data_IF_939228442840
#
_entry.id   IF_939228442840
#
_cell.length_a   1.000
_cell.length_b   1.000
_cell.length_c   1.000
_cell.angle_alpha   90.00
_cell.angle_beta   90.00
_cell.angle_gamma   90.00
#
_symmetry.space_group_name_H-M   'P 1'
#
loop_
_entity.id
_entity.type
_entity.pdbx_description
1 polymer ?
#
# COMPACT_ATOMS: atom_id res chain seq x y z
N UNK A 1 -56.47 14.35 31.57
CA UNK A 1 -55.41 13.86 30.39
C UNK A 1 -55.18 15.00 29.69
N UNK A 2 -53.82 15.17 29.01
CA UNK A 2 -53.67 16.15 28.09
C UNK A 2 -54.15 15.73 26.97
N UNK A 3 -53.88 17.04 25.98
CA UNK A 3 -54.07 16.54 24.34
C UNK A 3 -53.21 17.01 23.32
N UNK A 4 -53.27 16.35 22.13
CA UNK A 4 -52.15 16.54 21.62
C UNK A 4 -52.59 17.86 20.61
N UNK A 5 -51.62 18.56 20.61
CA UNK A 5 -51.99 19.43 18.82
C UNK A 5 -51.79 19.03 17.60
N UNK A 6 -52.37 19.81 16.52
CA UNK A 6 -51.88 19.55 15.41
C UNK A 6 -50.93 18.88 14.94
N UNK A 7 -50.55 18.25 13.98
CA UNK A 7 -49.00 17.98 14.07
C UNK A 7 -48.06 19.21 13.04
N UNK A 8 -46.70 19.67 13.73
CA UNK A 8 -46.14 20.17 12.60
C UNK A 8 -45.60 19.83 11.78
N UNK A 9 -45.04 20.37 10.79
CA UNK A 9 -45.03 19.79 9.32
C UNK A 9 -43.78 19.30 9.28
N UNK A 10 -43.29 18.59 8.42
CA UNK A 10 -42.58 17.17 8.16
C UNK A 10 -41.25 18.30 8.00
N UNK A 11 -39.94 17.97 8.66
CA UNK A 11 -38.69 17.89 8.27
C UNK A 11 -38.22 17.39 7.21
N UNK A 12 -37.04 18.26 6.45
CA UNK A 12 -36.47 17.99 5.63
C UNK A 12 -36.01 16.47 5.73
N UNK A 13 -36.00 15.78 4.75
CA UNK A 13 -35.60 14.03 4.84
C UNK A 13 -34.17 14.05 5.30
N UNK A 14 -33.70 12.86 5.80
CA UNK A 14 -32.45 12.66 6.36
C UNK A 14 -31.62 12.76 5.59
N UNK A 15 -31.44 12.56 4.20
CA UNK A 15 -30.48 12.63 2.93
C UNK A 15 -31.04 13.67 2.44
N UNK A 16 -30.27 13.58 1.48
CA UNK A 16 -29.90 14.47 0.35
C UNK A 16 -30.44 13.69 -1.17
N UNK A 17 -30.00 12.71 -1.01
CA UNK A 17 -30.12 11.49 -2.04
C UNK A 17 -30.77 10.32 -1.66
N UNK A 18 -31.32 9.20 -3.11
CA UNK A 18 -31.99 8.64 -2.41
C UNK A 18 -33.01 8.42 -1.67
N UNK A 19 -33.57 7.18 -1.19
CA UNK A 19 -34.10 6.97 0.35
C UNK A 19 -33.92 7.44 1.44
N UNK A 20 -34.40 7.93 1.90
CA UNK A 20 -34.76 8.36 3.45
C UNK A 20 -35.32 8.52 4.81
N UNK A 21 -35.58 9.03 5.53
CA UNK A 21 -36.58 9.20 6.66
C UNK A 21 -36.65 10.44 7.01
N UNK A 22 -38.11 11.24 6.92
CA UNK A 22 -38.71 12.45 7.31
C UNK A 22 -39.58 12.62 8.40
N UNK A 23 -39.06 13.09 9.60
CA UNK A 23 -40.00 13.54 11.02
C UNK A 23 -40.76 14.91 10.87
N UNK A 24 -41.71 14.29 11.76
CA UNK A 24 -43.27 15.61 12.07
C UNK A 24 -43.26 15.70 13.61
N UNK A 25 -43.11 16.21 14.68
CA UNK A 25 -43.40 16.46 15.66
C UNK A 25 -44.57 17.20 16.18
N UNK A 26 -45.22 16.49 17.08
CA UNK A 26 -46.58 17.42 17.57
C UNK A 26 -46.02 17.04 19.09
N UNK A 27 -46.85 18.18 19.81
CA UNK A 27 -46.77 19.10 21.44
C UNK A 27 -47.72 18.33 22.55
N UNK A 28 -47.59 17.95 23.36
CA UNK A 28 -48.94 17.84 24.44
C UNK A 28 -49.45 19.06 25.19
N UNK A 29 -50.34 20.20 24.23
CA UNK A 29 -50.68 21.11 24.60
C UNK A 29 -52.07 21.34 24.56
N UNK A 30 -52.66 20.69 23.81
CA UNK A 30 -54.25 20.89 23.43
C UNK A 30 -55.07 20.01 23.93
N UNK A 31 -55.34 20.12 24.85
CA UNK A 31 -55.30 20.97 26.29
C UNK A 31 -53.93 20.73 27.05
N UNK A 32 -53.03 21.65 27.71
CA UNK A 32 -51.79 21.04 28.50
C UNK A 32 -52.64 20.13 29.80
N UNK A 33 -51.65 18.95 30.04
CA UNK A 33 -52.11 18.35 31.04
C UNK A 33 -52.23 18.99 32.47
N UNK A 34 -52.93 18.58 32.92
CA UNK A 34 -53.15 19.24 34.36
C UNK A 34 -52.66 17.92 35.45
N UNK A 35 -52.15 18.41 36.88
CA UNK A 35 -51.79 17.28 37.84
C UNK A 35 -50.75 15.94 37.08
N UNK A 36 -49.67 16.44 36.27
CA UNK A 36 -48.93 15.59 36.21
C UNK A 36 -49.50 14.45 34.85
N UNK A 37 -50.57 14.98 34.34
CA UNK A 37 -51.25 13.66 33.55
C UNK A 37 -49.70 13.50 32.08
N UNK A 38 -50.30 13.05 31.08
CA UNK A 38 -49.94 12.52 29.75
C UNK A 38 -50.67 12.91 28.79
N UNK A 39 -49.85 13.03 27.45
CA UNK A 39 -51.19 12.62 26.21
C UNK A 39 -50.47 11.42 25.48
N UNK A 40 -51.59 10.15 25.36
CA UNK A 40 -50.95 8.97 25.13
C UNK A 40 -50.48 8.67 23.94
N UNK A 41 -49.56 7.97 23.03
CA UNK A 41 -49.04 7.94 22.06
C UNK A 41 -48.28 8.52 21.83
N UNK A 42 -47.65 8.68 20.87
CA UNK A 42 -46.28 9.22 20.08
C UNK A 42 -46.17 10.71 19.78
N UNK A 43 -44.73 11.44 20.22
CA UNK A 43 -45.11 12.77 20.02
C UNK A 43 -44.21 13.01 18.25
N UNK A 44 -43.83 11.94 17.92
CA UNK A 44 -42.87 12.12 17.02
C UNK A 44 -43.50 10.87 15.79
N UNK A 45 -43.60 11.25 14.61
CA UNK A 45 -43.79 10.47 13.91
C UNK A 45 -42.89 10.55 12.49
N UNK A 46 -42.11 9.56 11.82
CA UNK A 46 -41.13 9.22 11.10
C UNK A 46 -41.68 8.68 10.14
N UNK A 47 -41.32 8.89 8.45
CA UNK A 47 -42.01 8.42 7.62
C UNK A 47 -40.90 8.40 6.23
N UNK A 48 -41.21 7.04 5.29
CA UNK A 48 -39.44 7.19 4.13
C UNK A 48 -40.07 8.46 3.18
N UNK A 49 -38.87 8.90 2.68
CA UNK A 49 -38.54 10.26 1.90
C UNK A 49 -37.95 9.62 0.48
N UNK A 50 -38.59 9.96 -0.57
CA UNK A 50 -37.64 9.41 -1.65
C UNK A 50 -37.01 10.92 -1.93
N UNK A 51 -35.78 11.45 -2.26
CA UNK A 51 -35.36 12.43 -2.74
C UNK A 51 -35.46 12.96 -4.46
N UNK A 52 -35.42 11.60 -5.04
CA UNK A 52 -35.18 11.33 -6.82
C UNK A 52 -33.67 11.60 -7.10
N UNK A 53 -32.67 11.87 -6.00
CA UNK A 53 -31.24 11.91 -6.35
C UNK A 53 -30.73 10.39 -6.71
N UNK A 54 -29.82 10.28 -7.16
CA UNK A 54 -28.66 8.83 -6.95
C UNK A 54 -27.64 9.46 -6.40
N UNK A 55 -27.25 8.43 -5.19
CA UNK A 55 -26.20 9.47 -4.09
C UNK A 55 -24.87 8.65 -5.27
N UNK A 56 -23.96 9.63 -4.68
CA UNK A 56 -22.40 8.94 -5.67
C UNK A 56 -22.00 7.72 -4.98
N UNK A 57 -21.42 7.19 -5.81
CA UNK A 57 -21.15 5.79 -5.29
C UNK A 57 -19.24 6.17 -5.13
N UNK A 58 -18.84 5.69 -3.72
CA UNK A 58 -17.43 5.68 -3.12
C UNK A 58 -16.95 4.97 -3.96
N UNK A 59 -15.37 5.09 -4.34
CA UNK A 59 -14.83 3.80 -4.65
C UNK A 59 -14.08 3.42 -4.01
N UNK A 60 -13.99 1.93 -3.87
CA UNK A 60 -13.35 0.63 -2.78
C UNK A 60 -12.39 -0.17 -3.53
N UNK A 61 -11.67 -0.39 -3.11
CA UNK A 61 -10.25 -1.22 -3.77
C UNK A 61 -11.05 -2.66 -3.98
N UNK A 62 -10.76 -2.94 -5.04
CA UNK A 62 -10.85 -4.60 -4.76
C UNK A 62 -9.34 -5.61 -4.42
N UNK A 63 -10.02 -6.79 -4.22
CA UNK A 63 -8.76 -7.47 -3.43
C UNK A 63 -7.07 -6.71 -4.23
N UNK A 64 -6.11 -7.43 -3.99
CA UNK A 64 -4.70 -7.33 -3.98
C UNK A 64 -4.69 -8.36 -5.14
N UNK A 65 -3.77 -8.28 -6.36
CA UNK A 65 -3.35 -9.23 -6.63
C UNK A 65 -2.12 -9.79 -6.70
N UNK A 66 -1.52 -10.89 -7.08
CA UNK A 66 -0.58 -11.25 -6.69
C UNK A 66 0.43 -10.93 -6.58
N UNK A 67 1.67 -10.67 -5.56
CA UNK A 67 2.72 -10.71 -5.82
C UNK A 67 3.39 -11.17 -6.57
N UNK A 68 4.27 -10.36 -7.92
CA UNK A 68 5.30 -10.29 -8.75
C UNK A 68 6.29 -11.22 -8.08
N UNK A 69 7.02 -11.89 -8.87
CA UNK A 69 8.37 -12.65 -8.52
C UNK A 69 9.58 -11.35 -7.97
N UNK A 70 10.15 -12.34 -7.19
CA UNK A 70 11.27 -11.60 -6.84
C UNK A 70 12.43 -11.01 -8.14
N UNK A 71 12.40 -9.56 -8.18
CA UNK A 71 13.10 -8.57 -8.77
C UNK A 71 14.31 -9.28 -9.51
N UNK A 72 15.18 -9.96 -8.46
CA UNK A 72 16.40 -10.87 -8.62
C UNK A 72 16.32 -12.37 -7.64
N UNK A 73 16.77 -13.06 -8.09
CA UNK A 73 16.93 -14.66 -7.19
C UNK A 73 17.86 -14.36 -6.45
N UNK A 74 18.86 -13.66 -5.64
CA UNK A 74 19.70 -13.74 -4.92
C UNK A 74 19.97 -12.38 -4.29
N UNK A 75 20.31 -12.53 -3.16
CA UNK A 75 20.30 -11.19 -1.76
C UNK A 75 21.84 -10.63 -2.07
N UNK A 76 22.19 -9.62 -1.32
CA UNK A 76 23.65 -8.97 -1.54
C UNK A 76 24.13 -8.69 -2.53
N UNK A 77 23.23 -8.38 -3.85
CA UNK A 77 23.77 -7.41 -5.14
C UNK A 77 23.88 -5.96 -4.70
N UNK A 78 23.87 -5.65 -6.10
CA UNK A 78 23.45 -3.80 -6.26
C UNK A 78 22.24 -3.17 -5.97
N UNK A 79 21.19 -4.00 -6.00
CA UNK A 79 19.87 -3.44 -5.58
C UNK A 79 19.10 -4.84 -5.33
N UNK A 80 18.61 -4.43 -4.05
CA UNK A 80 17.72 -5.47 -3.12
C UNK A 80 16.12 -5.58 -3.54
N UNK A 81 16.23 -7.51 -3.65
CA UNK A 81 15.46 -7.88 -4.54
C UNK A 81 14.03 -7.36 -3.88
N UNK A 82 13.00 -7.13 -4.17
CA UNK A 82 11.30 -6.62 -3.85
C UNK A 82 10.57 -7.22 -4.94
N UNK A 83 9.58 -7.60 -3.96
CA UNK A 83 8.40 -8.43 -5.24
C UNK A 83 7.43 -6.85 -4.75
N UNK A 84 6.92 -6.90 -5.74
CA UNK A 84 5.55 -5.96 -6.07
C UNK A 84 3.84 -6.29 -6.33
N UNK A 85 3.05 -5.85 -5.39
CA UNK A 85 1.93 -6.04 -5.69
C UNK A 85 0.99 -4.94 -6.16
N UNK A 86 0.33 -5.27 -6.41
CA UNK A 86 -1.28 -3.84 -7.24
C UNK A 86 -3.01 -4.20 -6.74
N UNK A 87 -3.28 -2.98 -7.03
CA UNK A 87 -4.79 -3.38 -6.60
C UNK A 87 -5.60 -1.71 -7.72
N UNK A 88 -7.16 -2.12 -8.15
CA UNK A 88 -7.47 -1.14 -8.61
C UNK A 88 -8.61 -1.13 -7.49
N UNK A 89 -9.24 0.44 -7.77
CA UNK A 89 -10.09 1.00 -7.33
C UNK A 89 -11.25 1.12 -8.24
N UNK A 90 -12.06 -0.56 -7.86
CA UNK A 90 -13.27 -1.04 -8.78
C UNK A 90 -14.07 -1.93 -8.18
N UNK A 91 -14.15 -2.21 -6.72
CA UNK A 91 -14.86 -2.50 -5.98
C UNK A 91 -15.69 -1.57 -4.92
N UNK A 92 -16.16 -0.95 -5.13
CA UNK A 92 -16.62 -0.71 -6.56
C UNK A 92 -16.18 1.07 -7.02
N UNK A 93 -15.96 0.91 -8.40
CA UNK A 93 -15.77 2.05 -9.10
C UNK A 93 -16.08 3.58 -8.53
N UNK A 94 -15.64 4.37 -8.50
CA UNK A 94 -16.61 6.05 -7.87
C UNK A 94 -17.16 6.22 -9.49
N UNK A 95 -18.68 6.59 -8.83
CA UNK A 95 -19.62 7.09 -9.65
C UNK A 95 -18.74 8.69 -10.11
N UNK A 96 -19.22 8.46 -11.73
CA UNK A 96 -18.64 10.24 -12.30
C UNK A 96 -19.70 11.14 -11.97
N UNK A 97 -21.31 10.69 -11.93
CA UNK A 97 -22.52 11.67 -11.61
C UNK A 97 -23.52 11.00 -10.41
N UNK A 98 -23.62 12.12 -9.64
CA UNK A 98 -22.83 12.42 -8.93
C UNK A 98 -21.28 11.87 -8.95
N UNK A 99 -20.08 12.81 -8.71
CA UNK A 99 -18.70 12.45 -8.29
C UNK A 99 -18.46 11.45 -6.98
N UNK A 100 -18.38 10.24 -6.73
CA UNK A 100 -17.40 9.28 -5.82
C UNK A 100 -16.57 10.02 -5.61
N UNK A 101 -16.15 9.47 -4.15
CA UNK A 101 -14.92 10.11 -3.80
C UNK A 101 -13.47 8.92 -4.39
N UNK A 102 -12.86 9.00 -4.71
CA UNK A 102 -11.28 8.46 -5.05
C UNK A 102 -11.30 7.24 -3.99
N UNK A 103 -10.37 6.07 -4.11
CA UNK A 103 -10.10 5.20 -3.08
C UNK A 103 -9.29 5.65 -2.26
N UNK A 104 -9.10 5.52 -1.01
CA UNK A 104 -7.85 6.23 -0.28
C UNK A 104 -6.75 4.98 -0.40
N UNK A 105 -5.09 5.63 -0.29
CA UNK A 105 -3.90 5.35 -0.59
C UNK A 105 -3.54 4.91 -1.93
N UNK A 106 -2.79 4.48 -1.42
CA UNK A 106 -1.90 3.64 -3.02
C UNK A 106 -2.62 2.22 -3.59
N UNK A 107 -2.07 2.38 -4.94
CA UNK A 107 -2.92 1.35 -5.63
C UNK A 107 -1.72 0.09 -5.95
N UNK A 108 -0.31 0.35 -5.84
CA UNK A 108 0.50 -0.66 -5.39
C UNK A 108 0.97 -0.26 -4.15
N UNK A 109 1.88 -1.95 -4.15
CA UNK A 109 2.95 -2.01 -2.60
C UNK A 109 3.95 -2.94 -3.26
N UNK A 110 4.65 -2.61 -2.49
CA UNK A 110 6.59 -3.11 -2.22
C UNK A 110 6.94 -4.18 -0.80
N UNK A 111 7.23 -5.27 -1.24
CA UNK A 111 8.40 -5.37 0.42
C UNK A 111 9.07 -6.14 -0.60
N UNK A 112 10.13 -6.34 0.23
CA UNK A 112 11.81 -7.25 0.49
C UNK A 112 11.18 -8.38 0.05
N UNK A 113 12.40 -9.40 -0.77
CA UNK A 113 12.06 -10.64 -0.97
C UNK A 113 12.83 -11.64 0.26
N UNK A 114 12.07 -12.80 0.71
CA UNK A 114 12.96 -13.22 1.73
C UNK A 114 13.13 -14.68 1.27
N UNK A 115 14.82 -15.09 1.96
CA UNK A 115 14.16 -17.06 1.72
C UNK A 115 15.64 -16.87 0.36
N UNK A 116 16.14 -15.54 -0.20
CA UNK A 116 16.75 -15.82 -1.49
C UNK A 116 18.11 -16.24 -0.92
N UNK A 117 19.07 -16.80 -2.31
CA UNK A 117 20.74 -17.24 -1.94
C UNK A 117 21.48 -16.12 -1.77
N UNK A 118 22.80 -15.73 -1.34
CA UNK A 118 23.57 -14.89 -1.54
C UNK A 118 23.95 -14.65 -3.25
N UNK A 119 24.32 -13.30 -3.22
CA UNK A 119 24.29 -13.52 -5.02
C UNK A 119 26.04 -13.75 -5.66
N UNK A 120 26.01 -14.23 -6.45
CA UNK A 120 27.45 -14.80 -6.90
C UNK A 120 28.75 -13.38 -6.61
N UNK A 121 29.90 -13.83 -5.84
CA UNK A 121 30.59 -12.63 -6.15
C UNK A 121 31.97 -12.80 -6.82
N UNK A 122 31.91 -12.12 -7.88
CA UNK A 122 33.13 -12.30 -8.95
C UNK A 122 34.35 -11.83 -8.06
N UNK A 123 35.55 -12.59 -8.78
CA UNK A 123 36.44 -12.21 -8.22
C UNK A 123 37.33 -11.28 -8.60
N UNK A 124 38.14 -10.42 -8.63
CA UNK A 124 39.14 -9.32 -8.58
C UNK A 124 40.79 -9.64 -8.13
N UNK A 125 41.52 -9.21 -8.90
CA UNK A 125 42.90 -8.75 -9.26
C UNK A 125 43.09 -8.16 -8.01
N UNK A 126 44.05 -8.75 -7.05
CA UNK A 126 44.69 -7.92 -5.72
C UNK A 126 45.70 -6.87 -6.66
N UNK A 127 46.26 -6.01 -6.16
CA UNK A 127 47.55 -5.43 -6.82
C UNK A 127 48.69 -6.28 -6.66
N UNK A 128 49.52 -5.96 -7.82
CA UNK A 128 50.78 -6.98 -7.61
C UNK A 128 51.57 -6.96 -6.97
N UNK A 129 52.05 -7.78 -6.63
CA UNK A 129 53.35 -7.57 -5.34
C UNK A 129 54.59 -7.15 -5.68
N UNK A 130 55.58 -7.26 -4.80
CA UNK A 130 57.08 -6.91 -5.21
C UNK A 130 57.26 -7.34 -5.94
N UNK A 131 58.54 -6.60 -6.98
CA UNK A 131 59.18 -7.36 -8.19
C UNK A 131 60.17 -8.61 -7.15
N UNK A 132 60.29 -9.53 -7.85
CA UNK A 132 61.24 -10.79 -7.41
C UNK A 132 62.59 -10.33 -7.24
N UNK A 133 63.78 -9.99 -6.82
CA UNK A 133 65.21 -9.94 -6.75
C UNK A 133 65.66 -10.51 -8.21
N UNK A 134 66.57 -9.90 -9.09
CA UNK A 134 67.39 -10.36 -10.09
C UNK A 134 68.16 -11.40 -9.54
N UNK A 135 68.04 -12.30 -10.60
CA UNK A 135 68.40 -14.27 -10.24
C UNK A 135 70.07 -13.60 -10.37
N UNK A 136 70.50 -13.02 -11.49
CA UNK A 136 71.77 -12.77 -11.92
C UNK A 136 72.72 -11.04 -11.04
N UNK A 137 73.71 -11.03 -11.09
CA UNK A 137 74.88 -9.77 -10.39
C UNK A 137 74.99 -9.54 -12.10
N UNK A 138 75.46 -9.98 -12.69
CA UNK A 138 75.38 -9.64 -14.24
C UNK A 138 75.08 -10.04 -15.54
N UNK A 139 74.54 -9.40 -16.85
CA UNK A 139 73.63 -9.94 -17.67
C UNK A 139 72.51 -9.99 -17.61
N UNK A 140 72.02 -10.08 -18.63
CA UNK A 140 69.95 -10.15 -18.75
C UNK A 140 69.97 -11.14 -17.56
N UNK A 141 68.81 -10.60 -16.50
CA UNK A 141 67.77 -11.29 -15.67
C UNK A 141 66.34 -11.14 -15.44
N UNK A 142 65.17 -12.26 -15.62
CA UNK A 142 64.06 -11.61 -15.77
C UNK A 142 63.55 -11.47 -14.36
N UNK A 143 62.79 -10.69 -13.93
CA UNK A 143 62.40 -10.27 -12.46
C UNK A 143 60.60 -10.78 -12.81
N UNK A 144 59.98 -11.20 -11.78
CA UNK A 144 58.61 -11.95 -11.63
C UNK A 144 57.54 -10.85 -10.64
N UNK A 145 56.35 -10.87 -11.09
CA UNK A 145 55.50 -10.44 -9.75
C UNK A 145 54.45 -11.16 -9.50
N UNK A 146 54.06 -11.09 -8.46
CA UNK A 146 52.85 -12.22 -8.49
C UNK A 146 51.75 -11.73 -7.74
N UNK A 147 50.31 -11.99 -8.07
CA UNK A 147 49.35 -11.02 -7.61
C UNK A 147 48.07 -12.45 -7.28
N UNK A 148 47.24 -11.61 -6.54
CA UNK A 148 46.25 -13.30 -5.60
C UNK A 148 44.69 -12.27 -5.97
N UNK A 149 44.05 -13.31 -6.06
CA UNK A 149 42.66 -12.88 -6.95
C UNK A 149 41.90 -12.84 -5.04
N UNK A 150 41.86 -12.12 -4.66
CA UNK A 150 41.34 -11.35 -3.75
C UNK A 150 40.67 -10.21 -3.11
N UNK A 151 40.34 -9.39 -4.55
CA UNK A 151 40.05 -7.49 -4.27
C UNK A 151 39.26 -7.59 -5.21
N UNK A 152 38.04 -8.35 -5.07
CA UNK A 152 37.04 -9.24 -3.74
C UNK A 152 37.66 -10.76 -4.04
N UNK A 153 37.64 -11.42 -3.09
CA UNK A 153 37.86 -12.77 -3.00
C UNK A 153 36.47 -13.16 -3.66
N UNK A 154 36.74 -14.03 -4.83
CA UNK A 154 35.29 -14.66 -5.29
C UNK A 154 34.71 -15.51 -3.83
N UNK A 155 33.18 -15.15 -4.30
CA UNK A 155 32.14 -16.16 -3.01
C UNK A 155 30.96 -16.79 -3.82
N UNK A 156 30.42 -17.34 -2.91
CA UNK A 156 28.87 -17.87 -3.40
C UNK A 156 28.67 -18.90 -4.74
N UNK A 157 29.97 -19.21 -5.15
CA UNK A 157 30.17 -19.58 -6.60
C UNK A 157 30.20 -18.93 -7.78
N UNK A 158 30.52 -17.45 -7.54
CA UNK A 158 31.36 -16.48 -8.28
C UNK A 158 32.89 -16.84 -8.72
N UNK A 159 32.77 -16.11 -10.06
CA UNK A 159 33.42 -16.80 -11.47
C UNK A 159 35.35 -16.36 -10.60
N UNK A 160 36.65 -16.53 -10.68
CA UNK A 160 37.66 -16.76 -10.30
C UNK A 160 38.32 -15.62 -11.20
N UNK A 161 39.38 -15.37 -10.93
CA UNK A 161 40.10 -13.66 -11.67
C UNK A 161 40.21 -14.69 -12.99
N UNK A 162 40.38 -13.44 -14.22
CA UNK A 162 40.67 -13.97 -15.18
C UNK A 162 42.01 -13.39 -15.83
N UNK A 163 42.80 -14.36 -16.56
CA UNK A 163 44.59 -14.42 -16.71
C UNK A 163 45.28 -14.56 -15.80
N UNK A 164 46.80 -14.34 -16.12
CA UNK A 164 47.78 -15.23 -15.25
C UNK A 164 48.16 -14.11 -13.50
N UNK A 165 48.07 -15.16 -12.75
CA UNK A 165 48.36 -14.58 -11.69
C UNK A 165 49.82 -13.98 -11.22
N UNK A 166 50.34 -14.57 -12.12
CA UNK A 166 52.36 -14.17 -12.41
C UNK A 166 52.68 -13.68 -13.95
N UNK A 167 53.32 -12.53 -13.84
CA UNK A 167 54.12 -12.25 -14.85
C UNK A 167 55.21 -11.62 -14.87
#
# INVERSE_FOLDING_TARGET
>A
MGGWSGWGPWEPCSVTCSKGTRTRRRACNHPAPKCGGHCPGQAQESEACDTQQVCPTHGAWATWGPWTPCSASCHGGPHEPKETRSRKCSAPEPSQKPPGKPCPGLAYEQRRCTGLPPCPVAGGWGPWGPVSPCPVTCGLGQTMEQRTCNHPVPQHGGPFCAGDATR
#
